data_IF_126517976006
#
_entry.id   IF_126517976006
#
_cell.length_a   1.000
_cell.length_b   1.000
_cell.length_c   1.000
_cell.angle_alpha   90.00
_cell.angle_beta   90.00
_cell.angle_gamma   90.00
#
_symmetry.space_group_name_H-M   'P 1'
#
loop_
_entity.id
_entity.type
_entity.pdbx_description
1 polymer ?
#
# COMPACT_ATOMS: atom_id res chain seq x y z
N UNK A 1 -13.63 25.33 1.75
CA UNK A 1 -13.02 25.93 0.27
C UNK A 1 -12.45 26.94 -0.04
N UNK A 2 -11.66 27.21 -0.90
CA UNK A 2 -10.33 27.80 -1.64
C UNK A 2 -9.24 26.76 -1.42
N UNK A 3 -8.54 26.11 -2.38
CA UNK A 3 -7.96 26.25 -3.45
C UNK A 3 -6.92 27.65 -3.77
N UNK A 4 -5.83 26.97 -3.26
CA UNK A 4 -4.33 27.59 -3.49
C UNK A 4 -3.65 26.89 -4.51
N UNK A 5 -3.52 27.10 -5.97
CA UNK A 5 -2.89 27.10 -7.23
C UNK A 5 -1.41 25.95 -7.17
N UNK A 6 -1.62 25.34 -8.18
CA UNK A 6 0.23 24.54 -8.63
C UNK A 6 0.59 25.50 -9.06
N UNK A 7 1.82 25.30 -8.83
CA UNK A 7 3.04 25.90 -9.90
C UNK A 7 3.86 25.09 -10.23
N UNK A 8 3.47 24.60 -11.47
CA UNK A 8 4.87 23.97 -12.30
C UNK A 8 6.07 24.22 -12.56
N UNK A 9 7.03 23.81 -11.89
CA UNK A 9 8.46 23.86 -11.92
C UNK A 9 9.34 22.87 -12.89
N UNK A 10 9.75 23.42 -13.82
CA UNK A 10 10.55 22.07 -14.55
C UNK A 10 11.94 21.88 -14.32
N UNK A 11 12.36 20.80 -14.48
CA UNK A 11 13.92 20.02 -14.90
C UNK A 11 14.49 20.18 -13.70
N UNK A 12 14.60 19.05 -13.05
CA UNK A 12 16.19 18.62 -12.98
C UNK A 12 16.12 17.28 -12.42
N UNK A 13 16.87 16.32 -13.35
CA UNK A 13 17.56 14.79 -13.15
C UNK A 13 18.02 14.63 -12.06
N UNK A 14 17.82 13.81 -11.21
CA UNK A 14 19.00 12.86 -9.90
C UNK A 14 18.50 13.59 -8.33
N UNK A 15 19.06 12.22 -7.87
CA UNK A 15 17.99 12.94 -6.24
C UNK A 15 16.96 12.09 -5.92
N UNK A 16 16.84 10.58 -6.06
CA UNK A 16 16.13 9.76 -5.20
C UNK A 16 16.27 10.03 -3.76
N UNK A 17 15.81 11.15 -3.36
CA UNK A 17 16.11 11.03 -2.09
C UNK A 17 14.61 11.06 -1.83
N UNK A 18 14.13 10.19 -0.68
CA UNK A 18 13.17 9.95 0.33
C UNK A 18 11.88 10.57 -0.47
N UNK A 19 11.30 9.24 -1.28
CA UNK A 19 9.85 10.07 -1.46
C UNK A 19 9.31 10.42 0.26
N UNK A 20 8.90 11.67 0.00
CA UNK A 20 8.25 12.19 1.30
C UNK A 20 6.84 11.90 1.70
N UNK A 21 6.95 10.59 1.86
CA UNK A 21 5.83 10.33 2.93
C UNK A 21 5.27 11.27 3.15
N UNK A 22 3.56 11.68 2.75
CA UNK A 22 3.16 13.19 3.02
C UNK A 22 3.11 13.05 4.48
N UNK A 23 3.67 13.75 5.13
CA UNK A 23 3.80 14.06 7.05
C UNK A 23 2.76 14.02 7.37
N UNK A 24 1.48 14.05 7.10
CA UNK A 24 0.29 14.61 7.60
C UNK A 24 -0.38 13.50 6.42
N UNK A 25 -0.67 12.18 7.66
CA UNK A 25 -1.71 11.01 6.97
C UNK A 25 -2.66 11.47 7.93
N UNK A 26 -4.08 11.23 7.33
CA UNK A 26 -5.05 11.88 8.59
C UNK A 26 -6.09 10.67 8.25
N UNK A 27 -6.10 9.74 7.64
CA UNK A 27 -6.79 8.55 7.19
C UNK A 27 -6.21 7.12 7.52
N UNK A 28 -6.88 6.22 7.80
CA UNK A 28 -6.74 4.91 8.10
C UNK A 28 -6.41 4.66 6.78
N UNK A 29 -5.11 3.69 7.12
CA UNK A 29 -4.43 2.88 6.00
C UNK A 29 -4.41 1.64 5.81
N UNK A 30 -4.94 0.80 4.70
CA UNK A 30 -4.02 -0.97 4.66
C UNK A 30 -3.29 -0.74 3.74
N UNK A 31 -1.98 -1.75 4.12
CA UNK A 31 -0.84 -2.06 2.89
C UNK A 31 -1.01 -3.66 2.69
N UNK A 32 -1.54 -3.91 1.65
CA UNK A 32 -1.14 -5.28 1.30
C UNK A 32 -0.34 -5.36 0.33
N UNK A 33 1.03 -6.05 0.61
CA UNK A 33 2.35 -6.24 -0.31
C UNK A 33 2.04 -7.71 -0.68
N UNK A 34 3.01 -7.84 -1.92
CA UNK A 34 3.67 -9.17 -2.81
C UNK A 34 4.90 -9.18 -2.09
N UNK A 35 5.07 -10.58 -1.35
CA UNK A 35 6.05 -11.38 -1.52
C UNK A 35 7.09 -11.34 -2.47
N UNK A 36 7.01 -11.78 -3.80
CA UNK A 36 7.48 -11.35 -5.09
C UNK A 36 7.81 -10.27 -6.27
N UNK A 37 7.31 -9.43 -5.45
CA UNK A 37 7.15 -7.49 -6.47
C UNK A 37 8.84 -7.45 -6.72
N UNK A 38 8.71 -7.18 -7.73
CA UNK A 38 9.99 -6.73 -7.53
C UNK A 38 9.81 -4.70 -7.92
N UNK A 39 9.02 -4.65 -8.10
CA UNK A 39 8.70 -2.76 -8.43
C UNK A 39 8.30 -2.62 -6.78
N UNK A 40 7.65 -3.41 -5.93
CA UNK A 40 7.40 -2.43 -4.39
C UNK A 40 7.83 -4.27 -3.97
N UNK A 41 9.12 -4.02 -3.35
CA UNK A 41 10.12 -5.40 -2.63
C UNK A 41 9.67 -5.33 -1.47
N UNK A 42 9.34 -5.86 -0.36
CA UNK A 42 9.02 -6.64 0.83
C UNK A 42 9.68 -5.25 1.71
N UNK A 43 11.00 -5.05 1.48
CA UNK A 43 11.63 -4.25 2.27
C UNK A 43 11.25 -2.96 1.86
N UNK A 44 10.51 -2.55 0.66
CA UNK A 44 9.84 -0.85 0.99
C UNK A 44 8.50 -0.95 1.55
N UNK A 45 7.97 -2.23 1.54
CA UNK A 45 6.67 -2.17 2.38
C UNK A 45 7.02 -2.26 3.79
N UNK A 46 7.89 -2.57 4.11
CA UNK A 46 8.39 -2.77 6.04
C UNK A 46 8.96 -1.29 6.45
N UNK A 47 9.37 -0.48 5.27
CA UNK A 47 9.79 0.53 5.42
C UNK A 47 8.12 1.34 6.29
N UNK A 48 7.06 1.15 4.79
CA UNK A 48 6.38 1.91 5.26
C UNK A 48 5.65 1.29 6.80
N UNK A 49 5.39 0.28 7.23
CA UNK A 49 5.32 -0.32 8.03
C UNK A 49 6.06 0.23 9.71
N UNK A 50 7.13 0.57 9.32
CA UNK A 50 7.81 1.58 10.41
C UNK A 50 7.67 2.52 10.84
N UNK A 51 6.83 3.51 9.08
CA UNK A 51 6.53 4.98 8.95
C UNK A 51 5.58 4.69 9.86
N UNK A 52 4.25 4.22 9.34
CA UNK A 52 2.80 4.00 10.20
C UNK A 52 2.94 3.79 11.87
N UNK A 53 3.56 2.62 11.52
CA UNK A 53 3.82 2.22 13.09
C UNK A 53 4.37 3.39 14.51
N UNK A 54 4.82 4.54 13.56
CA UNK A 54 5.81 5.64 14.51
C UNK A 54 4.50 6.79 14.73
N UNK A 55 2.95 6.44 13.79
CA UNK A 55 2.23 7.37 13.94
C UNK A 55 0.89 6.53 14.24
N UNK A 56 1.11 5.93 15.78
CA UNK A 56 -0.24 5.27 16.17
C UNK A 56 -1.86 6.14 16.37
N UNK A 57 -1.91 7.17 16.42
CA UNK A 57 -2.95 8.01 16.35
C UNK A 57 -4.02 7.91 14.94
N UNK A 58 -3.02 7.03 13.92
CA UNK A 58 -3.65 6.64 12.63
C UNK A 58 -3.82 5.00 12.47
N UNK A 59 -5.03 4.48 12.65
CA UNK A 59 -5.24 3.26 12.25
C UNK A 59 -4.33 2.65 10.75
N UNK A 60 -3.63 1.84 11.38
CA UNK A 60 -2.54 1.13 10.30
C UNK A 60 -2.65 -0.24 10.26
N UNK A 61 -2.85 -1.11 9.20
CA UNK A 61 -2.74 -2.41 8.96
C UNK A 61 -1.15 -2.74 7.62
N UNK A 62 -0.45 -3.40 8.27
CA UNK A 62 0.40 -3.78 6.76
C UNK A 62 0.64 -5.27 6.88
N UNK A 63 0.48 -6.52 5.93
CA UNK A 63 0.36 -7.53 5.59
C UNK A 63 1.37 -7.64 4.41
N UNK A 64 2.30 -8.60 4.14
CA UNK A 64 3.09 -9.41 3.16
C UNK A 64 2.33 -10.42 3.25
N UNK A 65 2.04 -10.71 1.39
CA UNK A 65 1.48 -11.78 1.45
C UNK A 65 2.35 -12.76 0.36
N UNK A 66 2.52 -13.88 0.95
CA UNK A 66 3.92 -15.00 0.42
C UNK A 66 3.41 -15.64 -0.58
N UNK A 67 4.67 -15.84 -1.59
CA UNK A 67 4.31 -16.67 -2.79
C UNK A 67 2.83 -15.65 -3.99
N UNK A 68 3.54 -14.85 -3.43
CA UNK A 68 2.49 -13.67 -4.95
C UNK A 68 3.12 -12.79 -5.52
N UNK A 69 3.28 -12.61 -6.50
CA UNK A 69 3.44 -11.01 -7.72
C UNK A 69 2.77 -10.29 -7.72
N UNK A 70 3.65 -9.01 -8.32
CA UNK A 70 2.82 -7.63 -8.38
C UNK A 70 1.45 -7.66 -9.49
N UNK A 71 0.41 -7.37 -8.34
CA UNK A 71 -0.90 -7.28 -9.51
C UNK A 71 -1.61 -8.68 -9.07
N UNK A 72 -0.92 -9.73 -8.22
CA UNK A 72 -1.71 -10.91 -7.87
C UNK A 72 -3.41 -10.56 -7.34
N UNK A 73 -4.03 -9.52 -7.04
CA UNK A 73 -5.63 -9.06 -6.58
C UNK A 73 -5.72 -9.07 -8.25
N UNK A 74 -5.24 -8.53 -8.76
CA UNK A 74 -5.96 -8.10 -10.71
C UNK A 74 -5.34 -8.88 -11.74
N UNK A 75 -4.43 -9.70 -11.51
CA UNK A 75 -4.24 -10.01 -13.05
C UNK A 75 -3.44 -11.87 -12.48
N UNK A 76 -3.97 -12.16 -11.54
CA UNK A 76 -4.09 -13.51 -11.38
C UNK A 76 -4.56 -14.37 -12.38
N UNK A 77 -4.67 -15.97 -12.65
CA UNK A 77 -4.83 -16.82 -13.36
C UNK A 77 -6.09 -17.30 -12.73
N UNK A 78 -7.68 -17.48 -13.55
CA UNK A 78 -8.39 -17.70 -12.83
C UNK A 78 -8.63 -19.10 -12.49
N UNK A 79 -7.45 -20.01 -13.39
CA UNK A 79 -7.49 -21.41 -13.30
C UNK A 79 -6.57 -21.69 -12.61
N UNK A 80 -5.64 -21.05 -11.77
CA UNK A 80 -4.58 -21.32 -10.49
C UNK A 80 -5.50 -21.36 -9.07
N UNK A 81 -5.75 -22.45 -8.67
CA UNK A 81 -6.73 -22.49 -7.02
C UNK A 81 -6.12 -21.72 -6.32
N UNK A 82 -4.63 -21.21 -6.34
CA UNK A 82 -4.04 -20.49 -5.13
C UNK A 82 -3.96 -19.22 -5.88
N UNK A 83 -3.69 -19.29 -6.44
CA UNK A 83 -3.68 -17.35 -7.04
C UNK A 83 -5.25 -16.87 -6.71
N UNK A 84 -6.62 -17.74 -7.26
CA UNK A 84 -7.61 -17.07 -7.34
C UNK A 84 -7.80 -17.47 -5.26
N UNK A 85 -7.29 -18.04 -4.45
CA UNK A 85 -6.79 -18.10 -3.14
C UNK A 85 -6.75 -17.06 -3.17
N UNK A 86 -5.40 -16.65 -2.95
CA UNK A 86 -4.66 -15.23 -2.25
C UNK A 86 -4.83 -14.31 -2.72
N UNK A 87 -5.98 -13.93 -3.93
CA UNK A 87 -6.93 -13.00 -4.21
C UNK A 87 -7.92 -12.56 -3.46
N UNK A 88 -8.80 -13.60 -3.59
CA UNK A 88 -9.77 -13.95 -2.57
C UNK A 88 -9.39 -13.34 -0.81
N UNK A 89 -8.50 -13.60 -0.30
CA UNK A 89 -8.20 -13.79 1.17
C UNK A 89 -7.94 -12.21 1.15
N UNK A 90 -7.08 -11.61 -0.07
CA UNK A 90 -6.57 -9.73 0.10
C UNK A 90 -8.07 -9.56 0.08
N UNK A 91 -9.24 -9.41 -1.15
CA UNK A 91 -10.55 -8.96 -0.98
C UNK A 91 -10.90 -8.87 0.39
N UNK A 92 -10.82 -9.54 1.15
CA UNK A 92 -11.69 -10.05 2.31
C UNK A 92 -10.86 -8.90 3.46
N UNK A 93 -9.54 -9.06 3.44
CA UNK A 93 -8.91 -9.04 4.29
C UNK A 93 -8.87 -6.94 3.97
N UNK A 94 -9.39 -7.06 3.18
CA UNK A 94 -9.21 -5.10 2.61
C UNK A 94 -11.16 -4.91 3.21
N UNK A 95 -12.01 -5.69 2.94
CA UNK A 95 -13.61 -5.63 3.35
C UNK A 95 -13.15 -5.50 4.92
N UNK A 96 -12.62 -6.72 5.54
CA UNK A 96 -12.52 -6.91 6.88
C UNK A 96 -12.01 -5.48 7.90
N UNK A 97 -10.97 -4.66 7.16
CA UNK A 97 -10.82 -3.27 7.61
C UNK A 97 -11.11 -2.51 6.80
N UNK A 98 -11.86 -2.22 6.40
CA UNK A 98 -12.76 -1.29 5.88
C UNK A 98 -14.16 -1.12 6.75
N UNK A 99 -14.54 -2.51 7.01
CA UNK A 99 -15.74 -1.80 8.71
C UNK A 99 -14.86 -1.45 9.52
N UNK A 100 -13.78 -1.90 9.73
CA UNK A 100 -13.18 -1.23 11.34
C UNK A 100 -13.05 0.57 11.21
N UNK A 101 -12.61 0.61 9.34
CA UNK A 101 -13.06 2.27 9.29
C UNK A 101 -14.07 3.30 9.43
N UNK A 102 -14.90 2.15 9.03
CA UNK A 102 -16.76 3.44 9.05
C UNK A 102 -17.10 3.42 10.33
N UNK A 103 -16.93 2.55 11.67
CA UNK A 103 -17.86 2.66 12.69
C UNK A 103 -16.86 3.91 13.39
#
# INVERSE_FOLDING_TARGET
MKLLWIRIASCQRHLFHLQRFPTDVKVPIAILGAENDFLTPPALVKQFEEILASKPEVGSYVKIFPNVSHGWTTRYDINDPEAVKAAEEAHKEMLDWFVTCVQ
#
